data_IF_141809024334
#
_entry.id   IF_141809024334
#
_cell.length_a   1.000
_cell.length_b   1.000
_cell.length_c   1.000
_cell.angle_alpha   90.00
_cell.angle_beta   90.00
_cell.angle_gamma   90.00
#
_symmetry.space_group_name_H-M   'P 1'
#
loop_
_entity.id
_entity.type
_entity.pdbx_description
1 polymer ?
#
# COMPACT_ATOMS: atom_id res chain seq x y z
N UNK A 1 -17.72 -6.85 -11.21
CA UNK A 1 -17.90 -6.58 -10.33
C UNK A 1 -17.31 -4.83 -9.42
N UNK A 2 -18.35 -4.15 -9.55
CA UNK A 2 -18.42 -2.64 -9.72
C UNK A 2 -17.60 -2.26 -8.63
N UNK A 3 -16.44 -1.92 -9.45
CA UNK A 3 -15.24 -1.11 -8.64
C UNK A 3 -15.71 -0.26 -7.32
N UNK A 4 -15.96 -0.55 -6.01
CA UNK A 4 -15.45 0.56 -5.12
C UNK A 4 -15.45 1.77 -5.41
N UNK A 5 -15.54 2.37 -6.13
CA UNK A 5 -15.46 4.18 -6.04
C UNK A 5 -15.38 4.75 -5.32
N UNK A 6 -14.54 5.17 -4.37
CA UNK A 6 -14.33 6.28 -3.70
C UNK A 6 -15.49 7.50 -3.92
N UNK A 7 -16.59 7.18 -3.62
CA UNK A 7 -17.72 8.19 -3.56
C UNK A 7 -16.92 9.02 -2.22
N UNK A 8 -16.39 9.11 -1.51
CA UNK A 8 -15.69 10.49 -0.60
C UNK A 8 -14.57 10.14 -0.42
N UNK A 9 -13.55 11.45 -0.74
CA UNK A 9 -12.39 12.20 -0.14
C UNK A 9 -12.20 13.23 0.34
N UNK A 10 -11.93 13.36 1.83
CA UNK A 10 -12.34 14.75 2.55
C UNK A 10 -12.06 15.78 1.21
N UNK A 11 -12.60 17.21 1.63
CA UNK A 11 -11.72 18.56 0.76
C UNK A 11 -10.87 18.68 1.27
N UNK A 12 -9.87 19.49 0.94
CA UNK A 12 -8.48 19.82 1.95
C UNK A 12 -9.03 21.15 2.54
N UNK A 13 -9.73 21.85 2.30
CA UNK A 13 -10.07 22.24 4.10
C UNK A 13 -10.84 21.95 5.31
N UNK A 14 -10.81 20.47 4.78
CA UNK A 14 -11.42 19.87 6.23
C UNK A 14 -9.88 19.48 6.71
N UNK A 15 -9.12 18.49 5.63
CA UNK A 15 -7.75 18.07 5.89
C UNK A 15 -6.71 18.90 6.97
N UNK A 16 -6.93 20.48 6.10
CA UNK A 16 -6.22 21.14 6.83
C UNK A 16 -6.62 21.27 8.52
N UNK A 17 -8.08 21.45 8.66
CA UNK A 17 -8.27 21.73 10.56
C UNK A 17 -7.89 20.83 11.16
N UNK A 18 -7.38 19.48 10.77
CA UNK A 18 -6.78 18.19 11.69
C UNK A 18 -5.24 18.95 11.43
N UNK A 19 -4.49 19.90 10.69
CA UNK A 19 -3.27 19.85 10.41
C UNK A 19 -2.57 21.25 11.72
N UNK A 20 -1.73 21.11 12.54
CA UNK A 20 -0.62 21.90 13.16
C UNK A 20 0.28 22.72 11.78
N UNK A 21 0.01 24.22 11.95
CA UNK A 21 1.40 24.62 11.30
C UNK A 21 2.28 25.54 12.21
N UNK A 22 3.66 25.06 11.64
CA UNK A 22 4.69 25.70 12.77
C UNK A 22 5.59 26.18 11.36
N UNK A 23 6.17 27.77 11.69
CA UNK A 23 7.40 27.59 10.99
C UNK A 23 8.87 27.73 12.18
N UNK A 24 9.71 27.10 11.25
CA UNK A 24 10.70 26.46 11.92
C UNK A 24 12.16 26.53 10.41
N UNK A 25 12.50 27.55 10.90
CA UNK A 25 13.82 28.38 10.31
C UNK A 25 13.63 28.79 8.70
N UNK A 26 12.00 29.36 8.73
CA UNK A 26 11.60 30.25 7.67
C UNK A 26 11.09 28.98 6.82
N UNK A 27 10.63 28.22 7.13
CA UNK A 27 9.73 27.02 6.41
C UNK A 27 8.38 26.88 7.38
N UNK A 28 7.48 26.45 6.48
CA UNK A 28 6.42 26.08 7.40
C UNK A 28 6.11 24.24 6.99
N UNK A 29 6.56 23.84 8.38
CA UNK A 29 6.50 22.74 9.16
C UNK A 29 4.95 22.47 8.88
N UNK A 30 4.47 21.31 8.97
CA UNK A 30 2.91 20.74 8.97
C UNK A 30 3.24 19.49 9.94
N UNK A 31 2.33 19.50 11.22
CA UNK A 31 2.35 18.31 12.20
C UNK A 31 0.63 18.06 12.47
N UNK A 32 0.58 16.76 12.39
CA UNK A 32 -0.81 15.81 12.53
C UNK A 32 -0.70 14.79 13.49
N UNK A 33 -1.80 14.64 14.54
CA UNK A 33 -1.59 13.13 15.48
C UNK A 33 -1.45 12.39 14.78
N UNK A 34 -1.20 11.42 15.65
CA UNK A 34 -1.10 10.23 14.53
C UNK A 34 -2.24 9.33 14.08
N UNK A 35 -3.34 9.69 15.23
CA UNK A 35 -4.49 8.57 15.04
C UNK A 35 -4.97 9.48 13.91
N UNK A 36 -5.02 10.87 13.45
CA UNK A 36 -5.54 11.87 12.43
C UNK A 36 -4.80 11.59 10.94
N UNK A 37 -3.40 11.20 11.11
CA UNK A 37 -2.40 10.11 10.17
C UNK A 37 -3.08 8.86 9.84
N UNK A 38 -3.19 8.28 10.78
CA UNK A 38 -3.99 6.73 10.02
C UNK A 38 -4.60 7.01 9.65
N UNK A 39 -6.30 7.72 9.86
CA UNK A 39 -6.91 8.32 9.18
C UNK A 39 -6.93 8.29 7.67
N UNK A 40 -6.24 9.55 7.36
CA UNK A 40 -5.67 9.97 6.32
C UNK A 40 -4.88 9.36 5.37
N UNK A 41 -4.29 7.90 5.98
CA UNK A 41 -3.65 7.08 5.35
C UNK A 41 -5.00 5.93 4.92
N UNK A 42 -5.80 5.35 5.69
CA UNK A 42 -6.85 4.71 5.69
C UNK A 42 -7.87 4.89 4.32
N UNK A 43 -7.71 6.31 4.39
CA UNK A 43 -8.80 6.86 3.09
C UNK A 43 -7.96 7.19 1.80
N UNK A 44 -6.56 7.42 1.92
CA UNK A 44 -5.84 7.31 0.49
C UNK A 44 -6.58 5.34 0.08
N UNK A 45 -5.80 4.56 1.50
CA UNK A 45 -5.68 3.33 0.78
C UNK A 45 -7.11 2.88 0.20
N UNK A 46 -8.14 3.37 0.96
CA UNK A 46 -9.83 2.94 0.04
C UNK A 46 -9.63 3.54 -1.35
N UNK A 47 -8.65 3.62 -1.82
CA UNK A 47 -8.39 4.13 -3.83
C UNK A 47 -8.12 3.08 -4.21
N UNK A 48 -7.55 2.14 -2.98
CA UNK A 48 -6.68 1.11 -3.85
C UNK A 48 -7.62 -0.26 -4.16
N UNK A 49 -7.61 -0.53 -5.83
CA UNK A 49 -8.47 -1.74 -5.86
C UNK A 49 -7.98 -2.85 -5.15
N UNK A 50 -8.68 -3.50 -4.21
CA UNK A 50 -8.38 -5.02 -3.48
C UNK A 50 -9.17 -6.25 -4.69
N UNK A 51 -8.02 -7.31 -5.12
CA UNK A 51 -8.10 -8.32 -5.22
C UNK A 51 -8.50 -9.34 -4.32
N UNK A 52 -9.95 -9.66 -3.83
CA UNK A 52 -10.25 -10.16 -2.98
C UNK A 52 -10.02 -11.57 -3.14
N UNK A 53 -9.79 -12.09 -4.26
CA UNK A 53 -10.26 -13.67 -4.38
C UNK A 53 -8.19 -14.19 -4.28
N UNK A 54 -7.78 -13.19 -5.06
CA UNK A 54 -5.90 -13.27 -4.87
C UNK A 54 -5.83 -13.06 -3.54
N UNK A 55 -6.27 -12.17 -2.58
CA UNK A 55 -6.17 -11.96 -1.24
C UNK A 55 -6.19 -12.90 -0.28
N UNK A 56 -7.51 -13.51 -0.21
CA UNK A 56 -7.97 -14.41 0.59
C UNK A 56 -7.17 -15.70 -0.15
N UNK A 57 -6.36 -15.75 -1.25
CA UNK A 57 -5.66 -17.20 -1.50
C UNK A 57 -4.60 -17.27 -0.66
N UNK A 58 -4.00 -16.10 -0.23
CA UNK A 58 -2.93 -16.07 0.29
C UNK A 58 -2.76 -16.12 1.58
N UNK A 59 -4.01 -15.25 2.16
CA UNK A 59 -4.29 -14.78 3.55
C UNK A 59 -5.22 -15.62 4.12
N UNK A 60 -4.62 -17.13 4.82
CA UNK A 60 -5.84 -17.83 5.42
C UNK A 60 -6.56 -17.50 6.55
N UNK A 61 -5.44 -16.56 7.42
CA UNK A 61 -6.09 -15.81 8.99
C UNK A 61 -7.28 -14.94 8.63
N UNK A 62 -7.26 -14.26 7.78
CA UNK A 62 -8.39 -13.35 6.69
C UNK A 62 -9.50 -14.24 6.38
N UNK A 63 -9.56 -15.36 5.59
CA UNK A 63 -10.22 -16.01 5.84
C UNK A 63 -11.24 -16.42 7.06
N UNK A 64 -10.60 -16.89 7.96
CA UNK A 64 -10.76 -17.62 9.19
C UNK A 64 -11.67 -16.20 9.88
N UNK A 65 -11.08 -14.87 9.83
CA UNK A 65 -11.81 -13.65 10.76
C UNK A 65 -13.41 -13.91 9.99
N UNK A 66 -13.27 -13.73 8.46
CA UNK A 66 -14.59 -13.62 7.62
C UNK A 66 -15.86 -14.57 8.38
N UNK A 67 -15.36 -15.63 8.19
CA UNK A 67 -15.87 -16.71 8.74
C UNK A 67 -16.60 -16.80 10.35
N UNK A 68 -15.60 -16.25 10.76
CA UNK A 68 -16.38 -15.87 12.37
C UNK A 68 -16.80 -14.56 12.05
N UNK A 69 -17.23 -13.78 11.71
CA UNK A 69 -17.63 -12.30 11.63
C UNK A 69 -16.94 -11.34 12.24
N UNK A 70 -16.07 -11.41 12.26
CA UNK A 70 -14.86 -10.21 13.08
C UNK A 70 -14.22 -9.49 11.70
N UNK A 71 -14.50 -9.62 10.44
CA UNK A 71 -14.39 -8.43 9.67
C UNK A 71 -15.68 -9.06 8.43
N UNK A 72 -15.32 -8.30 7.71
CA UNK A 72 -16.95 -8.43 6.48
C UNK A 72 -16.41 -9.03 4.77
N UNK A 73 -15.04 -8.55 4.48
CA UNK A 73 -14.49 -8.27 3.38
C UNK A 73 -13.20 -8.52 3.63
N UNK A 74 -12.05 -9.07 2.57
CA UNK A 74 -10.83 -8.99 2.65
C UNK A 74 -10.73 -7.41 2.03
N UNK A 75 -11.13 -6.75 1.69
CA UNK A 75 -11.28 -4.97 1.17
C UNK A 75 -11.01 -4.56 2.87
N UNK A 76 -12.03 -4.52 3.98
CA UNK A 76 -11.81 -4.52 4.93
C UNK A 76 -10.44 -4.59 5.31
N UNK A 77 -10.11 -5.61 5.77
CA UNK A 77 -8.93 -6.28 6.24
C UNK A 77 -8.08 -5.35 5.89
N UNK A 78 -7.68 -5.19 4.56
CA UNK A 78 -7.04 -5.01 3.91
C UNK A 78 -6.86 -3.37 3.94
N UNK A 79 -7.55 -2.87 4.22
CA UNK A 79 -7.54 -1.12 4.00
C UNK A 79 -7.62 -1.28 5.81
N UNK A 80 -7.71 -1.68 7.15
CA UNK A 80 -8.10 -1.67 8.61
C UNK A 80 -6.18 -2.35 9.08
N UNK A 81 -5.80 -3.23 8.32
CA UNK A 81 -4.51 -3.82 8.93
C UNK A 81 -3.83 -4.27 7.57
N UNK A 82 -3.80 -5.30 6.92
CA UNK A 82 -2.95 -5.69 5.61
C UNK A 82 -2.15 -4.40 5.24
N UNK A 83 -2.83 -3.32 5.19
CA UNK A 83 -1.90 -2.07 4.49
C UNK A 83 -0.76 -1.83 5.62
N UNK A 84 -0.99 -1.50 6.79
CA UNK A 84 0.20 -1.52 7.73
C UNK A 84 0.92 -2.71 8.52
N UNK A 85 0.42 -3.43 7.70
CA UNK A 85 1.11 -4.94 8.10
C UNK A 85 2.45 -5.47 6.74
N UNK A 86 2.13 -4.16 5.67
CA UNK A 86 3.27 -4.32 4.38
C UNK A 86 2.23 -5.82 3.42
N UNK A 87 1.01 -5.95 3.54
CA UNK A 87 0.59 -6.91 2.61
C UNK A 87 0.56 -6.62 1.45
N UNK A 88 0.17 -7.31 0.65
CA UNK A 88 -0.20 -6.27 -1.42
C UNK A 88 -1.73 -6.57 -1.50
N UNK A 89 -2.35 -5.87 -1.70
CA UNK A 89 -3.72 -5.39 -2.08
C UNK A 89 -4.00 -6.82 -3.44
N UNK A 90 -3.82 -7.05 -4.52
CA UNK A 90 -4.03 -8.00 -5.08
C UNK A 90 -2.02 -8.34 -5.86
N UNK A 91 -2.24 -8.99 -6.71
CA UNK A 91 -0.97 -9.30 -8.25
C UNK A 91 -0.94 -7.96 -8.57
N UNK A 92 0.42 -7.15 -8.78
CA UNK A 92 0.84 -5.99 -8.89
C UNK A 92 1.86 -6.75 -10.29
N UNK A 93 1.81 -5.58 -11.20
CA UNK A 93 2.33 -5.71 -12.65
C UNK A 93 3.92 -4.76 -12.35
N UNK A 94 4.82 -5.76 -12.96
CA UNK A 94 6.36 -4.79 -12.52
C UNK A 94 7.22 -5.35 -13.67
N UNK A 95 6.96 -4.26 -14.21
CA UNK A 95 8.21 -3.55 -15.51
C UNK A 95 9.29 -4.20 -15.75
N UNK A 96 9.95 -5.40 -15.98
CA UNK A 96 11.26 -5.55 -15.57
C UNK A 96 12.18 -4.56 -15.87
N UNK A 97 12.13 -4.45 -16.97
CA UNK A 97 13.46 -3.58 -17.96
C UNK A 97 13.30 -2.40 -16.84
N UNK A 98 12.75 -1.59 -16.81
CA UNK A 98 12.44 -0.45 -15.94
C UNK A 98 12.97 -0.69 -14.39
N UNK A 99 12.29 -1.56 -13.94
CA UNK A 99 12.57 -1.92 -12.27
C UNK A 99 14.34 -2.50 -12.30
N UNK A 100 14.97 -3.26 -13.51
CA UNK A 100 16.31 -3.67 -13.38
C UNK A 100 16.83 -2.47 -13.60
N UNK A 101 16.81 -1.42 -14.48
CA UNK A 101 17.28 0.06 -14.86
C UNK A 101 17.26 1.16 -13.07
N UNK A 102 16.07 0.96 -12.72
CA UNK A 102 15.89 1.98 -11.56
C UNK A 102 16.35 1.34 -10.59
N UNK A 103 16.71 0.14 -10.31
CA UNK A 103 17.24 -0.48 -9.06
C UNK A 103 18.58 -1.65 -9.49
N UNK A 104 19.64 -0.38 -9.49
CA UNK A 104 20.66 -1.57 -9.88
C UNK A 104 21.32 -2.49 -9.05
N UNK A 105 20.56 -2.50 -7.77
CA UNK A 105 20.67 -3.69 -6.92
C UNK A 105 20.17 -5.00 -7.25
N UNK A 106 18.72 -4.60 -7.61
CA UNK A 106 18.31 -6.14 -8.07
C UNK A 106 18.86 -6.12 -8.97
N UNK A 107 19.41 -5.62 -10.02
CA UNK A 107 19.88 -6.23 -10.98
C UNK A 107 21.62 -7.00 -11.21
N UNK A 108 22.07 -6.95 -9.69
CA UNK A 108 23.41 -6.96 -9.37
C UNK A 108 22.10 -9.02 -8.62
N UNK A 109 21.71 -8.41 -7.63
CA UNK A 109 20.92 -9.61 -7.34
C UNK A 109 20.39 -10.91 -8.41
N UNK A 110 19.47 -10.65 -9.62
CA UNK A 110 19.62 -11.03 -10.65
C UNK A 110 20.98 -12.00 -11.20
N UNK A 111 21.65 -10.63 -11.74
CA UNK A 111 22.64 -11.33 -12.43
C UNK A 111 23.59 -12.34 -11.81
N UNK A 112 23.41 -12.22 -10.20
CA UNK A 112 23.98 -13.31 -9.47
C UNK A 112 23.21 -14.92 -9.42
N UNK A 113 22.38 -14.81 -9.77
CA UNK A 113 21.16 -15.70 -9.34
C UNK A 113 20.84 -15.89 -7.99
N UNK A 114 20.93 -14.82 -7.08
CA UNK A 114 20.13 -14.47 -6.00
C UNK A 114 18.62 -14.50 -5.57
N UNK A 115 17.83 -14.13 -6.86
CA UNK A 115 16.51 -13.80 -6.98
C UNK A 115 16.41 -14.64 -8.36
N UNK A 116 14.71 -15.11 -8.29
CA UNK A 116 14.42 -15.59 -9.79
C UNK A 116 14.51 -14.51 -10.91
N UNK A 117 13.61 -13.46 -10.63
CA UNK A 117 12.86 -12.44 -11.24
C UNK A 117 13.40 -11.21 -10.85
N UNK A 118 12.74 -10.16 -11.29
CA UNK A 118 12.18 -8.54 -11.18
C UNK A 118 11.00 -8.78 -10.14
N UNK A 119 10.15 -9.55 -10.69
CA UNK A 119 8.80 -9.60 -10.06
C UNK A 119 8.64 -10.04 -8.63
N UNK A 120 9.67 -11.62 -8.58
CA UNK A 120 9.65 -11.83 -7.36
C UNK A 120 10.37 -11.11 -6.60
N UNK A 121 11.51 -10.83 -6.54
CA UNK A 121 11.66 -9.41 -6.05
C UNK A 121 11.15 -8.53 -5.46
N UNK A 122 10.15 -7.67 -6.24
CA UNK A 122 9.24 -6.89 -5.63
C UNK A 122 8.28 -7.16 -4.96
N UNK A 123 8.35 -8.66 -4.76
CA UNK A 123 6.56 -9.34 -4.15
C UNK A 123 7.44 -9.83 -2.85
N UNK A 124 8.43 -9.87 -2.94
CA UNK A 124 8.75 -10.38 -1.88
C UNK A 124 9.48 -9.72 -0.40
N UNK A 125 10.37 -8.81 -1.64
CA UNK A 125 10.96 -6.85 -0.84
C UNK A 125 10.38 -5.70 -0.80
N UNK A 126 10.35 -5.70 -2.34
CA UNK A 126 10.60 -4.68 -3.11
C UNK A 126 9.24 -3.53 -2.70
N UNK A 127 8.01 -4.12 -2.50
CA UNK A 127 7.02 -2.97 -1.88
C UNK A 127 7.10 -3.43 -0.87
N UNK A 128 7.59 -4.03 0.40
CA UNK A 128 8.33 -3.46 1.66
C UNK A 128 9.18 -1.96 2.07
N UNK A 129 10.08 -2.10 0.45
CA UNK A 129 11.03 -1.11 0.72
C UNK A 129 10.65 -0.11 0.28
N UNK A 130 9.20 0.43 -0.45
CA UNK A 130 8.87 1.24 -0.96
C UNK A 130 9.15 1.66 -2.35
N UNK A 131 9.82 0.39 -3.07
CA UNK A 131 9.53 0.34 -4.44
C UNK A 131 8.74 0.70 -5.46
N UNK A 132 8.60 1.41 -6.06
CA UNK A 132 7.80 1.38 -6.87
C UNK A 132 7.90 0.10 -8.27
N UNK A 133 6.98 -0.86 -8.82
CA UNK A 133 6.85 -1.67 -9.53
C UNK A 133 7.46 -1.50 -11.22
N UNK A 134 6.65 0.18 -11.47
CA UNK A 134 6.50 0.20 -12.47
C UNK A 134 6.75 1.93 -12.47
N UNK A 135 7.18 2.66 -13.94
CA UNK A 135 7.05 3.80 -14.35
C UNK A 135 6.02 4.87 -13.28
N UNK A 136 5.93 5.66 -12.99
CA UNK A 136 4.64 6.58 -12.70
C UNK A 136 4.38 7.81 -13.54
#
# INVERSE_FOLDING_TARGET
>A
MPTTEIDYFPPFSVVKKSLQFKSVHGEVQVSLPYDELVHLVKLMARSVHVDEDWYLAGNSDVVTAIRNGQIRSARQHWIEFGYFEGRLPSQLAVDPDWYLNRYPDVAQALAAGAIESPHSHYLEFGYQEGRLPVSI
#
